data_IF_734193313030
#
_entry.id   IF_734193313030
#
_cell.length_a   1.000
_cell.length_b   1.000
_cell.length_c   1.000
_cell.angle_alpha   90.00
_cell.angle_beta   90.00
_cell.angle_gamma   90.00
#
_symmetry.space_group_name_H-M   'P 1'
#
loop_
_entity.id
_entity.type
_entity.pdbx_description
1 polymer ?
#
# COMPACT_ATOMS: atom_id res chain seq x y z
N UNK A 1 -6.86 -70.41 15.89
CA UNK A 1 -6.44 -69.86 14.36
C UNK A 1 -7.43 -69.21 13.60
N UNK A 2 -7.19 -67.91 13.74
CA UNK A 2 -7.95 -67.36 12.38
C UNK A 2 -7.65 -67.90 11.16
N UNK A 3 -8.42 -67.81 10.16
CA UNK A 3 -8.41 -68.24 9.04
C UNK A 3 -8.32 -67.55 7.84
N UNK A 4 -6.87 -67.38 7.08
CA UNK A 4 -6.62 -66.92 6.19
C UNK A 4 -7.45 -65.71 5.47
N UNK A 5 -8.61 -66.00 5.18
CA UNK A 5 -9.59 -65.20 4.99
C UNK A 5 -10.19 -64.14 5.51
N UNK A 6 -10.25 -64.42 6.70
CA UNK A 6 -10.68 -64.02 7.83
C UNK A 6 -10.08 -62.74 7.98
N UNK A 7 -8.57 -62.19 7.91
CA UNK A 7 -7.87 -61.72 8.31
C UNK A 7 -7.59 -60.62 7.13
N UNK A 8 -7.81 -61.20 5.99
CA UNK A 8 -7.83 -60.54 4.75
C UNK A 8 -8.77 -59.17 4.74
N UNK A 9 -10.19 -60.13 5.33
CA UNK A 9 -11.38 -59.01 5.30
C UNK A 9 -11.54 -58.09 6.12
N UNK A 10 -10.92 -58.80 7.40
CA UNK A 10 -10.31 -57.47 8.81
C UNK A 10 -9.30 -56.41 8.04
N UNK A 11 -8.17 -56.22 7.23
CA UNK A 11 -7.64 -55.43 6.15
C UNK A 11 -8.19 -54.87 5.64
N UNK A 12 -9.26 -55.25 4.79
CA UNK A 12 -10.05 -54.34 3.93
C UNK A 12 -11.15 -53.83 4.53
N UNK A 13 -11.62 -54.23 5.68
CA UNK A 13 -12.38 -53.03 6.67
C UNK A 13 -11.85 -52.36 7.59
N UNK A 14 -10.65 -52.18 7.33
CA UNK A 14 -9.35 -51.42 8.31
C UNK A 14 -9.16 -50.03 6.82
N UNK A 15 -8.88 -50.48 6.10
CA UNK A 15 -8.89 -49.71 5.03
C UNK A 15 -10.05 -48.71 4.65
N UNK A 16 -11.09 -49.42 4.62
CA UNK A 16 -12.09 -48.61 4.59
C UNK A 16 -12.53 -47.82 5.74
N UNK A 17 -12.07 -48.43 6.55
CA UNK A 17 -12.83 -47.38 7.60
C UNK A 17 -11.73 -46.28 7.78
N UNK A 18 -10.74 -46.49 7.89
CA UNK A 18 -9.45 -45.30 7.54
C UNK A 18 -9.95 -44.02 6.58
N UNK A 19 -10.23 -44.89 5.72
CA UNK A 19 -10.20 -43.40 4.72
C UNK A 19 -11.78 -42.40 5.38
N UNK A 20 -12.37 -43.23 5.81
CA UNK A 20 -13.93 -42.28 6.46
C UNK A 20 -13.36 -41.03 8.02
N UNK A 21 -12.14 -41.22 8.19
CA UNK A 21 -11.34 -40.63 8.80
C UNK A 21 -10.53 -39.32 8.07
N UNK A 22 -9.95 -40.14 6.95
CA UNK A 22 -9.25 -38.76 6.08
C UNK A 22 -10.12 -37.96 5.57
N UNK A 23 -10.82 -37.14 6.49
CA UNK A 23 -11.64 -35.71 6.19
C UNK A 23 -10.26 -34.83 6.75
N UNK A 24 -9.48 -34.57 5.47
CA UNK A 24 -8.52 -33.44 5.97
C UNK A 24 -9.46 -32.49 5.61
N UNK A 25 -9.65 -31.43 6.90
CA UNK A 25 -10.35 -29.98 6.36
C UNK A 25 -8.88 -29.38 6.09
N UNK A 26 -8.86 -29.24 4.82
CA UNK A 26 -8.14 -28.28 3.96
C UNK A 26 -7.99 -26.82 4.31
N UNK A 27 -7.75 -26.48 5.61
CA UNK A 27 -7.68 -25.79 6.67
C UNK A 27 -6.18 -24.75 6.84
N UNK A 28 -5.25 -25.72 6.45
CA UNK A 28 -3.91 -25.05 6.91
C UNK A 28 -3.70 -24.27 5.94
N UNK A 29 -3.87 -24.10 4.74
CA UNK A 29 -4.27 -22.67 3.50
C UNK A 29 -4.42 -21.55 3.90
N UNK A 30 -6.03 -22.10 4.66
CA UNK A 30 -6.83 -21.01 4.89
C UNK A 30 -6.24 -19.86 6.62
N UNK A 31 -5.70 -21.23 7.54
CA UNK A 31 -5.37 -20.36 8.83
C UNK A 31 -3.92 -19.46 8.56
N UNK A 32 -2.84 -19.79 7.26
CA UNK A 32 -1.49 -19.01 7.56
C UNK A 32 -1.61 -17.51 6.63
N UNK A 33 -3.14 -17.88 5.33
CA UNK A 33 -3.73 -16.69 4.43
C UNK A 33 -4.51 -15.37 5.61
N UNK A 34 -5.17 -16.45 6.47
CA UNK A 34 -6.21 -15.46 7.57
C UNK A 34 -5.57 -15.09 8.71
N UNK A 35 -4.26 -15.58 8.96
CA UNK A 35 -3.31 -14.81 9.65
C UNK A 35 -2.49 -13.26 9.18
N UNK A 36 -2.43 -13.74 8.20
CA UNK A 36 -1.87 -13.30 7.13
C UNK A 36 -2.54 -12.11 6.32
N UNK A 37 -3.83 -11.72 6.47
CA UNK A 37 -4.78 -11.02 5.87
C UNK A 37 -5.47 -10.86 6.88
N UNK A 38 -5.23 -10.75 8.12
CA UNK A 38 -6.30 -9.95 8.93
C UNK A 38 -5.60 -8.43 9.51
N UNK A 39 -5.02 -8.26 8.62
CA UNK A 39 -3.99 -6.81 8.70
C UNK A 39 -5.30 -5.63 8.57
N UNK A 40 -5.75 -5.22 9.28
CA UNK A 40 -6.85 -3.53 9.57
C UNK A 40 -5.98 -2.87 8.72
N UNK A 41 -5.96 -2.92 7.67
CA UNK A 41 -5.90 -1.61 6.20
C UNK A 41 -6.38 -0.33 7.07
N UNK A 42 -5.22 0.91 7.53
CA UNK A 42 -5.81 2.19 8.13
C UNK A 42 -5.64 3.27 6.93
N UNK A 43 -6.83 3.77 6.86
CA UNK A 43 -6.58 5.14 5.98
C UNK A 43 -6.49 6.33 5.86
N UNK A 44 -6.03 7.15 5.85
CA UNK A 44 -5.60 8.61 6.40
C UNK A 44 -5.69 9.53 4.71
N UNK A 45 -6.50 10.66 4.80
CA UNK A 45 -6.67 11.39 3.76
C UNK A 45 -6.17 12.69 4.62
N UNK A 46 -4.87 13.15 3.87
CA UNK A 46 -4.44 14.54 4.13
C UNK A 46 -4.54 15.69 3.32
N UNK A 47 -4.67 16.99 3.91
CA UNK A 47 -5.15 18.12 2.82
C UNK A 47 -4.37 19.45 3.85
N UNK A 48 -3.29 19.55 2.59
CA UNK A 48 -1.90 20.61 3.26
C UNK A 48 -1.56 21.33 2.07
N UNK A 49 -1.17 22.76 2.68
CA UNK A 49 -0.91 24.03 1.15
C UNK A 49 0.55 23.56 1.46
N UNK A 50 1.69 23.44 0.49
CA UNK A 50 2.47 23.38 0.40
C UNK A 50 3.29 24.85 -0.06
N UNK A 51 4.12 25.73 0.19
CA UNK A 51 4.76 26.74 0.18
C UNK A 51 6.04 26.66 -0.03
N UNK A 52 5.93 26.90 -1.73
CA UNK A 52 7.67 26.83 -2.05
C UNK A 52 7.92 28.62 -1.99
N UNK A 53 8.48 29.12 -1.51
CA UNK A 53 9.52 30.24 -1.32
C UNK A 53 10.72 30.75 -1.44
N UNK A 54 10.71 31.26 -2.99
CA UNK A 54 12.30 31.33 -3.44
C UNK A 54 13.04 32.88 -2.65
N UNK A 55 12.14 33.50 -2.89
CA UNK A 55 12.60 35.11 -2.22
C UNK A 55 11.91 35.73 -1.22
N UNK A 56 12.10 36.67 -1.03
CA UNK A 56 11.52 37.43 0.46
C UNK A 56 12.82 37.51 1.42
N UNK A 57 11.99 37.85 2.66
CA UNK A 57 13.21 37.86 4.21
C UNK A 57 12.97 36.74 4.66
N UNK A 58 12.13 35.54 4.62
CA UNK A 58 11.88 34.42 5.17
C UNK A 58 11.97 33.51 3.61
N UNK A 59 13.15 33.31 2.80
CA UNK A 59 13.08 31.97 2.13
C UNK A 59 12.59 30.61 2.53
N UNK A 60 11.64 29.68 1.91
CA UNK A 60 11.27 28.21 2.32
C UNK A 60 12.47 27.84 1.32
N UNK A 61 12.42 27.87 0.06
CA UNK A 61 13.65 27.03 -0.87
C UNK A 61 14.60 28.08 -1.64
N UNK A 62 15.47 27.35 -2.04
CA UNK A 62 16.61 28.26 -2.40
C UNK A 62 17.10 27.31 -4.36
N UNK A 63 17.20 28.50 -5.24
CA UNK A 63 17.80 27.69 -6.51
C UNK A 63 18.91 27.98 -6.56
N UNK A 64 19.58 26.05 -6.89
CA UNK A 64 20.35 25.43 -7.24
C UNK A 64 21.01 26.03 -8.57
N UNK A 65 20.13 26.61 -9.59
CA UNK A 65 20.46 26.23 -10.90
C UNK A 65 19.90 27.62 -11.76
N UNK A 66 20.51 28.43 -11.85
CA UNK A 66 20.04 29.68 -13.00
C UNK A 66 19.99 29.27 -14.21
N UNK A 67 18.36 29.27 -14.35
CA UNK A 67 18.83 29.08 -16.09
C UNK A 67 17.91 31.11 -16.17
N UNK A 68 18.84 31.37 -17.62
CA UNK A 68 17.93 32.73 -17.85
C UNK A 68 16.70 32.64 -19.09
N UNK A 69 15.93 33.49 -18.36
CA UNK A 69 14.97 33.59 -19.40
C UNK A 69 14.15 32.91 -19.11
N UNK A 70 13.15 32.62 -17.76
CA UNK A 70 12.26 32.19 -17.37
C UNK A 70 10.92 32.29 -17.89
N UNK A 71 10.16 32.04 -18.23
CA UNK A 71 8.77 31.84 -19.13
C UNK A 71 8.33 30.57 -17.94
N UNK A 72 8.08 31.23 -16.88
CA UNK A 72 6.81 30.57 -15.83
C UNK A 72 5.56 30.89 -16.85
N UNK A 73 5.20 29.62 -17.64
CA UNK A 73 3.31 29.63 -17.54
C UNK A 73 3.16 28.25 -17.30
N UNK A 74 2.41 27.92 -16.66
CA UNK A 74 1.57 26.97 -16.40
C UNK A 74 1.02 27.07 -14.67
N UNK A 75 -0.12 27.19 -14.36
CA UNK A 75 -0.96 25.96 -13.78
C UNK A 75 -1.34 24.80 -13.54
N UNK A 76 0.14 23.88 -13.23
CA UNK A 76 0.15 22.34 -13.39
C UNK A 76 -0.97 21.31 -12.31
N UNK A 77 -1.49 20.86 -12.60
CA UNK A 77 -2.48 19.86 -11.47
C UNK A 77 -1.10 18.48 -11.95
N UNK A 78 -0.62 17.74 -10.81
CA UNK A 78 -0.24 16.37 -11.05
C UNK A 78 -0.59 15.63 -10.01
N UNK A 79 -0.99 14.26 -10.95
CA UNK A 79 -1.76 12.98 -10.51
C UNK A 79 -0.42 12.58 -10.62
N UNK A 80 -0.50 11.45 -8.48
CA UNK A 80 0.58 10.46 -8.57
C UNK A 80 0.13 9.66 -7.70
N UNK A 81 -0.02 8.29 -8.80
CA UNK A 81 -1.29 7.20 -8.24
C UNK A 81 -0.19 6.19 -7.80
N UNK A 82 -0.60 5.17 -7.14
CA UNK A 82 -0.58 3.86 -6.87
C UNK A 82 1.46 4.10 -6.23
N UNK A 83 1.96 5.08 -5.51
CA UNK A 83 3.60 5.01 -4.94
C UNK A 83 2.69 4.08 -3.62
N UNK A 84 4.48 2.61 -3.70
CA UNK A 84 4.43 2.71 -1.97
C UNK A 84 5.11 3.49 -1.71
N UNK A 85 4.67 3.68 -0.78
CA UNK A 85 5.36 5.25 0.31
C UNK A 85 6.39 5.37 1.42
N UNK A 86 7.70 5.62 0.80
CA UNK A 86 8.68 5.16 1.83
C UNK A 86 8.55 6.35 2.73
N UNK A 87 7.21 5.61 3.87
CA UNK A 87 6.68 5.97 5.21
C UNK A 87 7.55 5.80 6.08
N UNK A 88 7.58 6.24 6.92
CA UNK A 88 8.35 6.18 8.40
C UNK A 88 6.96 5.85 9.60
N UNK A 89 7.29 5.19 10.87
CA UNK A 89 6.32 4.78 11.89
C UNK A 89 4.97 4.22 11.29
N UNK A 90 3.66 5.46 11.83
CA UNK A 90 2.96 4.94 11.18
C UNK A 90 2.26 4.85 9.66
N UNK A 91 2.94 5.82 8.82
CA UNK A 91 2.79 4.86 8.13
C UNK A 91 3.63 3.88 6.47
N UNK A 92 4.15 3.34 7.55
CA UNK A 92 5.24 2.43 7.44
C UNK A 92 4.41 1.45 6.16
N UNK A 93 5.05 0.87 4.87
CA UNK A 93 4.59 0.16 3.92
C UNK A 93 3.53 0.58 3.16
N UNK A 94 2.82 1.99 3.52
CA UNK A 94 1.76 2.77 3.03
C UNK A 94 1.69 2.60 1.32
N UNK A 95 0.39 3.07 1.04
CA UNK A 95 0.27 2.84 -0.02
C UNK A 95 -0.75 4.00 -0.47
N UNK A 96 -0.49 4.61 -1.84
CA UNK A 96 -1.04 5.65 -1.71
C UNK A 96 -1.35 6.61 -2.95
N UNK A 97 -2.12 7.85 -3.06
CA UNK A 97 -2.17 8.49 -4.31
C UNK A 97 -2.10 9.85 -3.67
N UNK A 98 -1.39 10.99 -4.50
CA UNK A 98 -1.75 12.04 -4.26
C UNK A 98 -2.17 13.28 -5.69
N UNK A 99 -3.20 13.78 -5.12
CA UNK A 99 -3.51 14.80 -6.03
C UNK A 99 -2.53 16.38 -5.82
N UNK A 100 -1.98 16.95 -6.64
CA UNK A 100 -0.95 17.92 -6.07
C UNK A 100 -1.55 19.47 -7.37
N UNK A 101 -2.31 20.34 -6.72
CA UNK A 101 -2.84 21.56 -7.67
C UNK A 101 -1.80 22.57 -7.36
N UNK A 102 -1.66 23.42 -8.42
CA UNK A 102 -0.88 24.27 -8.14
C UNK A 102 -1.95 26.04 -7.88
N UNK A 103 -2.09 26.13 -6.84
CA UNK A 103 -3.50 27.05 -6.76
C UNK A 103 -2.89 28.72 -6.56
N UNK A 104 -1.77 28.80 -6.49
CA UNK A 104 -1.49 30.67 -7.05
C UNK A 104 0.25 30.44 -7.42
N UNK A 105 0.85 30.98 -8.04
CA UNK A 105 2.27 30.84 -8.87
C UNK A 105 2.32 32.39 -9.35
N UNK A 106 3.81 32.87 -10.00
CA UNK A 106 4.44 34.01 -9.12
C UNK A 106 5.75 33.95 -10.22
N UNK A 107 5.86 35.14 -11.19
CA UNK A 107 7.34 35.23 -12.16
C UNK A 107 8.57 35.00 -11.30
N UNK A 108 8.70 35.21 -10.11
CA UNK A 108 9.71 35.28 -9.74
C UNK A 108 10.02 33.72 -8.91
N UNK A 109 8.93 32.43 -9.05
CA UNK A 109 9.59 31.63 -8.97
C UNK A 109 8.61 30.68 -7.80
N UNK A 110 7.76 31.92 -7.19
CA UNK A 110 7.25 31.90 -5.66
C UNK A 110 5.96 30.50 -6.31
N UNK A 111 5.30 29.46 -5.56
CA UNK A 111 4.31 28.80 -5.57
C UNK A 111 3.39 28.14 -4.51
N UNK A 112 2.22 28.21 -4.44
CA UNK A 112 1.43 27.39 -3.52
C UNK A 112 1.04 26.22 -4.19
N UNK A 113 1.05 25.33 -3.75
CA UNK A 113 0.64 23.93 -4.46
C UNK A 113 -0.06 23.41 -2.99
N UNK A 114 -1.58 23.22 -3.58
CA UNK A 114 -2.61 22.22 -2.84
C UNK A 114 -2.29 20.84 -2.99
N UNK A 115 -1.96 19.83 -1.70
CA UNK A 115 -1.88 18.38 -1.88
C UNK A 115 -3.39 18.02 -0.72
N UNK A 116 -4.02 16.66 -2.05
CA UNK A 116 -4.68 15.79 -1.16
C UNK A 116 -3.75 14.61 -1.52
N UNK A 117 -4.11 13.76 -0.41
CA UNK A 117 -3.09 12.70 -0.20
C UNK A 117 -4.07 11.92 0.62
N UNK A 118 -4.22 10.68 0.07
CA UNK A 118 -4.59 9.22 0.37
C UNK A 118 -3.79 7.97 0.83
N UNK A 119 -3.30 7.83 2.02
CA UNK A 119 -2.65 6.56 2.11
C UNK A 119 -3.41 5.42 2.72
N UNK A 120 -3.13 4.42 2.53
CA UNK A 120 -3.63 2.98 3.29
C UNK A 120 -2.13 2.26 4.03
N UNK A 121 -2.36 2.08 5.26
CA UNK A 121 -1.44 1.52 5.79
C UNK A 121 -1.66 0.46 7.13
#
# INVERSE_FOLDING_TARGET
MASFATQILFILLFTLFSTFFIKINGEFLRQSIIMSTKRVEKITCLHFYFHDIVDGKHPTAMQIIRVPNRTATSLVTTFMGNATVGGSRIFRFGRGCALAKTVWFNKNGNAIVEYNVTVVH
#
